data_IF_229920700835
#
_entry.id   IF_229920700835
#
_cell.length_a   1.000
_cell.length_b   1.000
_cell.length_c   1.000
_cell.angle_alpha   90.00
_cell.angle_beta   90.00
_cell.angle_gamma   90.00
#
_symmetry.space_group_name_H-M   'P 1'
#
loop_
_entity.id
_entity.type
_entity.pdbx_description
1 polymer ?
#
# COMPACT_ATOMS: atom_id res chain seq x y z
N UNK A 1 34.65 -26.99 -37.11
CA UNK A 1 33.88 -27.73 -38.19
C UNK A 1 31.99 -28.16 -37.96
N UNK A 2 31.50 -27.85 -38.68
CA UNK A 2 30.05 -28.32 -39.03
C UNK A 2 29.10 -29.20 -38.33
N UNK A 3 28.03 -28.65 -37.71
CA UNK A 3 27.05 -29.67 -37.32
C UNK A 3 26.48 -31.05 -38.48
N UNK A 4 25.72 -31.55 -38.64
CA UNK A 4 24.24 -31.64 -37.83
C UNK A 4 23.75 -32.90 -37.52
N UNK A 5 21.74 -32.56 -37.42
CA UNK A 5 21.01 -33.43 -37.09
C UNK A 5 20.66 -34.73 -36.27
N UNK A 6 19.76 -34.01 -35.30
CA UNK A 6 18.07 -34.22 -35.85
C UNK A 6 17.45 -35.34 -36.50
N UNK A 7 16.58 -35.86 -35.92
CA UNK A 7 14.80 -36.39 -36.58
C UNK A 7 14.90 -37.83 -36.14
N UNK A 8 13.85 -38.43 -35.73
CA UNK A 8 12.66 -39.40 -36.01
C UNK A 8 12.45 -39.84 -34.38
N UNK A 9 11.21 -40.04 -33.79
CA UNK A 9 9.90 -39.87 -34.55
C UNK A 9 8.62 -39.67 -32.82
N UNK A 10 8.02 -38.69 -32.31
CA UNK A 10 6.40 -38.28 -32.71
C UNK A 10 5.75 -39.35 -32.98
N UNK A 11 4.95 -39.11 -32.27
CA UNK A 11 3.25 -39.78 -32.17
C UNK A 11 3.25 -40.37 -30.34
N UNK A 12 1.96 -39.98 -29.93
CA UNK A 12 0.43 -39.91 -29.91
C UNK A 12 -0.38 -39.13 -29.20
N UNK A 13 -1.26 -38.27 -29.50
CA UNK A 13 -2.12 -37.86 -29.73
C UNK A 13 -2.62 -36.78 -28.43
N UNK A 14 -3.15 -35.31 -27.90
CA UNK A 14 -3.80 -34.33 -28.50
C UNK A 14 -5.27 -33.97 -28.34
N UNK A 15 -5.66 -33.44 -28.30
CA UNK A 15 -7.29 -32.85 -28.11
C UNK A 15 -7.25 -32.38 -26.95
N UNK A 16 -7.94 -30.64 -26.80
CA UNK A 16 -8.08 -29.55 -27.47
C UNK A 16 -8.64 -28.30 -26.84
N UNK A 17 -7.71 -26.97 -27.47
CA UNK A 17 -8.02 -26.15 -27.16
C UNK A 17 -7.64 -25.47 -29.06
N UNK A 18 -8.61 -25.04 -29.79
CA UNK A 18 -8.38 -24.66 -31.31
C UNK A 18 -7.57 -23.22 -31.43
N UNK A 19 -6.77 -22.70 -32.53
CA UNK A 19 -6.63 -22.04 -33.74
C UNK A 19 -6.66 -20.49 -32.70
N UNK A 20 -5.39 -20.05 -32.28
CA UNK A 20 -4.25 -19.70 -33.07
C UNK A 20 -4.10 -18.31 -33.88
N UNK A 21 -2.96 -17.39 -34.16
CA UNK A 21 -1.71 -17.63 -34.11
C UNK A 21 -0.97 -16.65 -33.33
N UNK A 22 0.24 -16.84 -32.56
CA UNK A 22 1.10 -16.18 -32.52
C UNK A 22 2.78 -17.21 -33.05
N UNK A 23 3.48 -16.43 -33.93
CA UNK A 23 4.92 -16.35 -33.79
C UNK A 23 5.65 -15.62 -33.27
N UNK A 24 7.02 -15.97 -32.80
CA UNK A 24 7.75 -14.87 -32.22
C UNK A 24 8.86 -14.36 -32.90
N UNK A 25 8.75 -13.08 -32.79
CA UNK A 25 9.94 -12.05 -33.24
C UNK A 25 10.74 -11.65 -32.85
N UNK A 26 12.18 -11.54 -32.90
CA UNK A 26 12.98 -11.10 -31.83
C UNK A 26 12.61 -9.57 -31.85
N UNK A 27 13.16 -8.98 -30.89
CA UNK A 27 14.44 -7.84 -29.66
C UNK A 27 13.95 -6.70 -31.44
N UNK A 28 13.22 -5.71 -30.14
CA UNK A 28 12.93 -4.55 -30.40
C UNK A 28 11.48 -3.59 -30.41
N UNK A 29 11.11 -3.18 -29.04
CA UNK A 29 9.53 -2.26 -29.11
C UNK A 29 9.91 -1.02 -29.09
N UNK A 30 10.32 -0.29 -29.98
CA UNK A 30 9.63 0.98 -30.47
C UNK A 30 8.29 1.21 -31.27
N UNK A 31 7.57 1.56 -30.91
CA UNK A 31 6.52 1.66 -31.59
C UNK A 31 5.32 2.66 -31.91
N UNK A 32 5.76 3.47 -32.86
CA UNK A 32 4.61 4.41 -33.52
C UNK A 32 3.63 3.60 -34.15
N UNK A 33 2.40 4.08 -34.44
CA UNK A 33 1.42 3.45 -35.16
C UNK A 33 1.34 4.13 -37.13
N UNK A 34 1.41 3.11 -37.61
CA UNK A 34 1.28 3.20 -39.15
C UNK A 34 -0.54 2.94 -39.69
N UNK A 35 -1.05 4.22 -40.04
CA UNK A 35 -2.32 3.89 -40.59
C UNK A 35 -2.24 2.49 -41.95
N UNK A 36 -3.50 2.72 -42.39
CA UNK A 36 -3.63 2.13 -43.42
C UNK A 36 -5.01 1.79 -43.42
N UNK A 37 -5.98 2.44 -44.75
CA UNK A 37 -7.56 2.70 -45.04
C UNK A 37 -7.89 1.43 -45.60
N UNK A 38 -8.95 0.85 -45.90
CA UNK A 38 -9.85 0.68 -46.24
C UNK A 38 -11.11 1.12 -46.76
N UNK A 39 -11.47 1.87 -48.02
CA UNK A 39 -13.04 2.52 -47.94
C UNK A 39 -13.97 0.65 -48.23
N UNK A 40 -15.08 0.68 -47.96
CA UNK A 40 -15.96 -0.46 -47.83
C UNK A 40 -17.30 0.43 -47.68
N UNK A 41 -18.05 0.99 -49.16
CA UNK A 41 -18.93 1.51 -49.30
C UNK A 41 -20.28 0.31 -49.01
N UNK A 42 -20.98 0.21 -47.77
CA UNK A 42 -22.63 -0.11 -48.05
C UNK A 42 -23.45 0.63 -47.47
N UNK A 43 -24.79 0.35 -48.27
CA UNK A 43 -25.45 1.29 -47.88
C UNK A 43 -26.45 0.97 -46.73
N UNK A 44 -26.55 2.39 -46.11
CA UNK A 44 -27.58 2.38 -44.93
C UNK A 44 -28.71 2.36 -44.89
N UNK A 45 -30.02 1.66 -44.74
CA UNK A 45 -30.91 2.10 -44.93
C UNK A 45 -31.55 2.69 -43.62
N UNK A 46 -32.03 3.73 -43.59
CA UNK A 46 -32.59 4.36 -42.04
C UNK A 46 -33.91 3.93 -42.15
N UNK A 47 -34.18 3.07 -41.16
CA UNK A 47 -35.74 2.75 -40.44
C UNK A 47 -35.98 3.82 -39.06
N UNK A 48 -36.77 4.56 -39.38
CA UNK A 48 -37.25 5.93 -38.59
C UNK A 48 -38.06 5.33 -37.70
N UNK A 49 -37.92 4.65 -36.49
CA UNK A 49 -38.54 4.29 -35.45
C UNK A 49 -39.32 5.25 -34.81
N UNK A 50 -40.17 5.68 -34.89
CA UNK A 50 -41.44 6.98 -34.08
C UNK A 50 -41.77 6.36 -32.59
N UNK A 51 -40.48 6.51 -31.59
CA UNK A 51 -41.12 6.49 -30.55
C UNK A 51 -42.19 6.89 -30.04
N UNK A 52 -42.79 5.74 -29.11
CA UNK A 52 -44.46 6.63 -28.97
C UNK A 52 -43.98 6.90 -27.50
N UNK A 53 -44.82 8.43 -27.18
CA UNK A 53 -44.65 8.94 -25.79
C UNK A 53 -46.02 8.10 -24.71
N UNK A 54 -45.98 7.95 -24.04
CA UNK A 54 -46.51 7.46 -23.02
C UNK A 54 -46.58 9.17 -21.73
N UNK A 55 -48.19 9.06 -21.50
CA UNK A 55 -48.04 10.12 -20.74
C UNK A 55 -47.67 10.08 -19.31
N UNK A 56 -46.89 10.85 -19.07
CA UNK A 56 -45.82 10.88 -17.55
C UNK A 56 -46.76 11.77 -16.60
N UNK A 57 -47.35 10.36 -16.10
CA UNK A 57 -47.86 10.39 -14.82
C UNK A 57 -47.58 11.35 -13.23
N UNK A 58 -48.11 12.26 -13.13
CA UNK A 58 -47.55 13.26 -11.60
C UNK A 58 -46.88 11.86 -11.19
N UNK A 59 -45.87 12.43 -10.41
CA UNK A 59 -44.98 11.79 -8.81
C UNK A 59 -46.24 11.95 -7.52
N UNK A 60 -46.96 10.97 -7.69
CA UNK A 60 -47.76 10.22 -5.91
C UNK A 60 -46.02 9.84 -5.60
N UNK A 61 -46.00 10.86 -4.19
CA UNK A 61 -45.33 10.04 -3.35
C UNK A 61 -43.91 8.72 -3.73
N UNK A 62 -42.86 8.79 -3.99
CA UNK A 62 -41.89 7.83 -4.39
C UNK A 62 -42.19 6.63 -3.67
N UNK A 63 -42.60 5.57 -4.28
CA UNK A 63 -43.02 4.24 -3.53
C UNK A 63 -41.58 3.94 -2.92
N UNK A 64 -41.50 3.10 -1.56
CA UNK A 64 -40.89 2.09 -1.25
C UNK A 64 -40.73 1.16 -2.19
N UNK A 65 -39.22 0.91 -2.84
CA UNK A 65 -38.55 -0.17 -3.31
C UNK A 65 -39.13 -1.62 -3.61
N UNK A 66 -39.53 -2.48 -4.24
CA UNK A 66 -40.23 -4.11 -4.03
C UNK A 66 -38.71 -4.91 -4.37
N UNK A 67 -37.90 -4.42 -5.12
CA UNK A 67 -36.71 -5.28 -5.95
C UNK A 67 -35.24 -4.81 -5.81
N UNK A 68 -35.31 -3.47 -4.87
CA UNK A 68 -33.87 -3.14 -5.00
C UNK A 68 -33.77 -2.13 -5.58
N UNK A 69 -34.50 -1.39 -6.50
CA UNK A 69 -34.43 -0.75 -7.72
C UNK A 69 -35.06 0.23 -7.28
N UNK A 70 -33.81 2.34 -7.23
CA UNK A 70 -34.17 3.18 -6.84
C UNK A 70 -34.03 4.30 -8.54
N UNK A 71 -34.45 5.69 -7.40
CA UNK A 71 -33.85 6.76 -8.54
C UNK A 71 -34.73 7.04 -9.59
N UNK A 72 -34.61 8.52 -10.50
CA UNK A 72 -35.32 9.36 -10.99
C UNK A 72 -36.56 8.23 -12.03
N UNK A 73 -35.60 6.94 -12.74
CA UNK A 73 -36.42 6.43 -13.43
C UNK A 73 -37.37 5.40 -12.89
N UNK A 74 -37.11 5.33 -11.71
CA UNK A 74 -38.15 4.22 -11.46
C UNK A 74 -39.28 5.42 -10.55
N UNK A 75 -39.15 6.23 -10.17
CA UNK A 75 -39.58 7.11 -9.01
C UNK A 75 -39.68 6.38 -7.51
N UNK A 76 -38.66 5.38 -7.66
CA UNK A 76 -38.85 4.13 -6.34
C UNK A 76 -37.59 4.59 -5.30
N UNK A 77 -37.81 4.85 -4.05
CA UNK A 77 -37.08 5.29 -2.85
C UNK A 77 -36.24 3.67 -2.41
N UNK A 78 -35.40 4.26 -1.51
CA UNK A 78 -34.70 2.59 -0.99
C UNK A 78 -35.22 2.87 0.94
N UNK A 79 -35.40 3.55 1.16
CA UNK A 79 -36.07 3.89 2.35
C UNK A 79 -37.22 2.98 3.25
N UNK A 80 -36.71 2.54 4.03
CA UNK A 80 -37.54 1.50 4.50
C UNK A 80 -37.51 -0.12 3.96
N UNK A 81 -36.40 -0.20 3.14
CA UNK A 81 -36.41 -1.57 2.15
C UNK A 81 -35.61 -2.83 3.09
N UNK A 82 -35.62 -3.36 2.81
CA UNK A 82 -34.72 -4.85 2.79
C UNK A 82 -33.62 -4.86 1.99
N UNK A 83 -33.48 -3.88 1.57
CA UNK A 83 -32.14 -3.57 0.39
C UNK A 83 -31.58 -2.76 0.64
N UNK A 84 -31.32 -1.87 1.97
CA UNK A 84 -30.38 -0.86 2.14
C UNK A 84 -31.57 0.31 2.01
N UNK A 85 -30.62 1.72 2.67
CA UNK A 85 -31.40 2.70 2.68
C UNK A 85 -30.90 3.84 1.70
N UNK A 86 -29.95 3.69 1.12
CA UNK A 86 -29.05 4.46 0.12
C UNK A 86 -29.63 4.03 -1.09
N UNK A 87 -29.73 4.85 -2.10
CA UNK A 87 -29.46 4.87 -3.52
C UNK A 87 -28.61 5.01 -4.39
N UNK A 88 -27.58 4.03 -4.86
CA UNK A 88 -26.58 4.36 -5.68
C UNK A 88 -26.83 5.33 -7.19
N UNK A 89 -25.74 6.04 -8.01
CA UNK A 89 -25.45 6.58 -9.36
C UNK A 89 -26.70 5.16 -9.84
N UNK A 90 -26.19 3.90 -9.76
CA UNK A 90 -26.67 3.19 -11.36
C UNK A 90 -28.58 2.84 -10.51
N UNK A 91 -28.49 3.06 -10.08
CA UNK A 91 -30.34 3.06 -9.54
C UNK A 91 -30.68 1.76 -8.87
N UNK A 92 -30.02 1.74 -7.30
CA UNK A 92 -30.09 0.22 -6.86
C UNK A 92 -29.89 0.89 -5.94
N UNK A 93 -30.47 -0.04 -4.43
CA UNK A 93 -30.54 0.46 -3.29
C UNK A 93 -29.29 -0.76 -2.45
N UNK A 94 -28.48 0.05 -1.52
CA UNK A 94 -27.70 -0.96 -0.81
C UNK A 94 -27.18 0.24 0.35
N UNK A 95 -26.35 -0.36 1.13
CA UNK A 95 -25.60 0.52 2.62
C UNK A 95 -24.30 0.27 2.49
N UNK A 96 -23.28 -0.38 1.69
CA UNK A 96 -22.00 0.07 1.02
C UNK A 96 -21.44 1.86 0.63
N UNK A 97 -20.45 1.68 1.07
CA UNK A 97 -20.15 3.19 0.80
C UNK A 97 -20.13 3.76 -0.88
N UNK A 98 -20.23 2.94 -1.76
CA UNK A 98 -20.12 2.98 -3.34
C UNK A 98 -22.00 3.34 -3.31
N UNK A 99 -22.52 3.13 -2.34
CA UNK A 99 -24.08 3.24 -2.63
C UNK A 99 -24.85 4.32 -1.59
N UNK A 100 -23.86 4.55 -0.73
CA UNK A 100 -24.65 6.00 0.37
C UNK A 100 -23.67 7.04 -0.02
N UNK A 101 -22.68 7.02 -0.34
CA UNK A 101 -21.39 8.26 -0.43
C UNK A 101 -21.88 9.27 -1.39
N UNK A 102 -22.39 10.26 -1.04
CA UNK A 102 -22.59 11.61 -2.53
C UNK A 102 -21.26 11.64 -3.22
N UNK A 103 -19.74 11.36 -3.18
CA UNK A 103 -18.83 10.95 -4.15
C UNK A 103 -19.36 9.90 -5.34
N UNK A 104 -19.61 8.76 -4.71
CA UNK A 104 -20.21 7.75 -5.84
C UNK A 104 -21.27 7.74 -6.81
N UNK A 105 -22.16 9.13 -5.83
CA UNK A 105 -23.06 9.57 -6.56
C UNK A 105 -24.71 9.41 -6.26
N UNK A 106 -24.40 8.86 -4.73
CA UNK A 106 -25.93 8.28 -3.85
C UNK A 106 -26.83 9.66 -4.42
N UNK A 107 -27.84 9.42 -4.96
CA UNK A 107 -29.26 9.95 -5.27
C UNK A 107 -30.40 10.13 -4.13
N UNK A 108 -29.40 11.54 -3.26
CA UNK A 108 -30.01 11.86 -1.83
C UNK A 108 -32.31 11.95 -2.07
N UNK A 109 -32.67 11.65 -3.61
CA UNK A 109 -34.19 12.07 -4.13
C UNK A 109 -34.83 10.86 -3.21
N UNK A 110 -33.70 9.65 -3.62
CA UNK A 110 -34.32 8.46 -3.78
C UNK A 110 -34.01 7.27 -2.32
N UNK A 111 -33.04 7.99 -1.77
CA UNK A 111 -31.98 7.40 -0.31
C UNK A 111 -31.52 8.12 0.10
N UNK A 112 -30.69 7.28 1.62
CA UNK A 112 -30.21 8.08 2.45
C UNK A 112 -28.80 8.01 2.39
N UNK A 113 -28.24 9.81 1.57
CA UNK A 113 -26.61 10.03 1.79
C UNK A 113 -25.63 10.28 2.72
N UNK A 114 -24.45 9.48 2.52
CA UNK A 114 -23.55 10.20 3.53
C UNK A 114 -22.85 11.43 2.40
N UNK A 115 -22.80 12.58 3.15
CA UNK A 115 -22.16 13.96 2.40
C UNK A 115 -20.42 13.46 3.08
N UNK A 116 -20.01 13.02 1.66
CA UNK A 116 -18.26 13.04 1.48
C UNK A 116 -17.69 13.47 1.22
N UNK A 117 -15.99 13.65 0.82
CA UNK A 117 -15.43 13.84 -0.04
C UNK A 117 -14.57 13.18 -0.47
N UNK A 118 -14.75 11.52 -0.34
CA UNK A 118 -13.48 10.15 -0.16
C UNK A 118 -13.94 10.71 -2.04
N UNK A 119 -12.54 10.39 -2.33
CA UNK A 119 -12.15 10.07 -3.75
C UNK A 119 -13.19 8.77 -4.75
N UNK A 120 -13.58 9.26 -5.41
CA UNK A 120 -14.20 7.48 -6.09
C UNK A 120 -13.13 7.23 -6.97
N UNK A 121 -11.78 7.64 -7.39
CA UNK A 121 -10.93 7.36 -8.61
C UNK A 121 -9.69 7.37 -8.31
N UNK A 122 -9.18 7.40 -6.56
CA UNK A 122 -8.12 8.08 -6.12
C UNK A 122 -7.52 9.41 -6.44
N UNK A 123 -8.24 9.97 -7.38
CA UNK A 123 -7.70 11.53 -7.20
C UNK A 123 -7.80 12.28 -5.80
N UNK A 124 -6.97 13.28 -5.56
CA UNK A 124 -7.58 14.11 -4.45
C UNK A 124 -6.90 15.73 -4.40
N UNK A 125 -7.62 16.49 -3.70
CA UNK A 125 -7.12 17.62 -3.32
C UNK A 125 -7.88 18.30 -5.07
N UNK A 126 -7.16 19.68 -5.36
CA UNK A 126 -8.24 20.72 -6.60
C UNK A 126 -9.28 21.22 -6.05
N UNK A 127 -9.83 21.77 -7.09
CA UNK A 127 -11.24 22.20 -7.23
C UNK A 127 -12.27 20.97 -6.74
N UNK A 128 -12.03 20.00 -6.71
CA UNK A 128 -13.24 18.54 -6.38
C UNK A 128 -12.88 17.83 -5.09
N UNK A 129 -11.50 18.77 -4.28
CA UNK A 129 -11.75 18.82 -2.59
C UNK A 129 -11.34 17.42 -2.41
N UNK A 130 -11.15 16.32 -2.84
CA UNK A 130 -11.67 14.76 -2.64
C UNK A 130 -9.93 14.12 -1.59
N UNK A 131 -10.55 13.54 -0.42
CA UNK A 131 -10.17 13.13 0.40
C UNK A 131 -9.54 11.80 0.58
N UNK A 132 -8.34 11.44 0.81
CA UNK A 132 -7.93 9.76 0.91
C UNK A 132 -8.16 8.96 2.00
N UNK A 133 -8.40 9.87 3.06
CA UNK A 133 -8.66 9.01 4.38
C UNK A 133 -9.94 8.58 4.58
N UNK A 134 -10.03 6.85 4.42
CA UNK A 134 -10.81 5.98 4.71
C UNK A 134 -11.32 4.71 3.17
N UNK A 135 -10.82 4.95 2.33
CA UNK A 135 -10.72 3.92 1.28
C UNK A 135 -9.72 2.74 1.53
N UNK A 136 -8.15 3.25 1.86
CA UNK A 136 -7.49 2.13 2.03
C UNK A 136 -7.82 1.49 3.39
N UNK A 137 -8.12 0.78 3.44
CA UNK A 137 -8.11 -0.24 4.67
C UNK A 137 -7.51 0.32 6.36
N UNK A 138 -8.27 0.38 7.14
CA UNK A 138 -7.81 0.70 8.25
C UNK A 138 -6.44 0.29 8.66
N UNK A 139 -5.28 1.10 8.60
CA UNK A 139 -4.30 0.91 8.97
C UNK A 139 -3.38 1.45 8.13
N UNK A 140 -3.77 1.71 6.86
CA UNK A 140 -2.64 2.61 5.35
C UNK A 140 -2.80 3.99 5.82
N UNK A 141 -1.67 4.56 5.72
CA UNK A 141 -1.56 5.81 5.61
C UNK A 141 -1.72 6.25 4.09
N UNK A 142 -3.01 7.54 4.07
CA UNK A 142 -3.68 7.50 2.88
C UNK A 142 -3.13 9.22 2.42
N UNK A 143 -1.94 9.61 2.02
CA UNK A 143 -1.69 10.89 1.36
C UNK A 143 -2.03 10.71 0.35
N UNK A 144 -1.95 12.87 0.26
CA UNK A 144 -2.68 13.27 -0.89
C UNK A 144 -1.46 13.74 -1.78
N UNK A 145 -1.14 13.05 -2.76
CA UNK A 145 0.58 13.81 -3.66
C UNK A 145 0.56 15.21 -4.07
N UNK A 146 1.09 15.72 -4.37
CA UNK A 146 1.47 17.12 -4.97
C UNK A 146 0.24 17.25 -6.44
N UNK A 147 0.36 15.65 -7.16
CA UNK A 147 -0.28 15.49 -8.34
C UNK A 147 -1.35 15.08 -8.10
N UNK A 148 -1.91 15.73 -7.14
CA UNK A 148 -3.60 15.34 -6.56
C UNK A 148 -3.94 13.57 -7.22
N UNK A 149 -3.28 12.63 -6.72
CA UNK A 149 -3.49 11.53 -6.17
C UNK A 149 -3.44 10.98 -4.72
N UNK A 150 -4.19 9.82 -4.58
CA UNK A 150 -4.11 8.84 -3.45
C UNK A 150 -2.79 8.00 -3.28
N UNK A 151 -2.34 7.71 -2.66
CA UNK A 151 -1.01 6.72 -1.96
C UNK A 151 -0.51 6.70 -0.65
N UNK A 152 0.12 5.62 -0.38
CA UNK A 152 0.79 5.59 0.64
C UNK A 152 2.40 5.51 0.75
N UNK A 153 3.17 5.69 -0.70
CA UNK A 153 4.06 5.85 -0.95
C UNK A 153 4.85 6.92 -0.39
N UNK A 154 6.32 6.95 -0.65
CA UNK A 154 7.07 8.29 -0.58
C UNK A 154 6.95 9.33 -1.13
N UNK A 155 6.28 9.18 -2.75
CA UNK A 155 6.29 10.31 -3.77
C UNK A 155 4.70 10.33 -3.61
N UNK A 156 3.88 10.01 -2.59
CA UNK A 156 2.29 10.51 -2.29
C UNK A 156 2.08 11.36 -0.77
N UNK A 157 3.38 10.79 -0.46
CA UNK A 157 3.45 11.37 1.13
C UNK A 157 4.71 12.41 1.75
N UNK A 158 5.30 12.31 0.86
CA UNK A 158 7.04 13.07 0.80
C UNK A 158 6.48 14.65 0.40
N UNK A 159 7.38 15.45 0.26
CA UNK A 159 7.77 16.67 -0.56
C UNK A 159 6.86 16.99 -0.63
N UNK A 160 5.49 18.13 -0.48
CA UNK A 160 4.75 18.55 -1.73
C UNK A 160 3.32 17.67 -1.15
N UNK A 161 2.96 16.92 -0.06
CA UNK A 161 1.92 16.33 0.42
C UNK A 161 0.52 17.18 0.27
N UNK A 162 -0.28 17.23 -0.02
CA UNK A 162 -1.61 17.93 0.44
C UNK A 162 -2.33 18.10 1.76
N UNK A 163 -2.00 18.50 2.94
CA UNK A 163 -2.31 17.99 4.52
C UNK A 163 -3.98 17.83 4.22
N UNK A 164 -4.48 19.05 4.14
CA UNK A 164 -5.33 19.06 3.09
C UNK A 164 -6.54 18.03 3.51
N UNK A 165 -6.40 17.22 2.65
CA UNK A 165 -6.42 16.14 1.17
C UNK A 165 -6.00 14.42 1.58
N UNK A 166 -5.63 14.20 2.88
CA UNK A 166 -4.58 13.48 2.96
C UNK A 166 -3.53 13.21 3.99
N UNK A 167 -3.35 12.42 4.80
CA UNK A 167 -2.65 12.27 6.52
C UNK A 167 -0.98 12.65 5.64
N UNK A 168 -0.83 13.56 5.58
CA UNK A 168 0.67 13.99 5.32
C UNK A 168 1.43 14.13 6.41
N UNK A 169 1.37 13.76 7.46
CA UNK A 169 1.56 13.50 8.48
C UNK A 169 2.98 12.27 8.80
N UNK A 170 3.75 12.41 7.77
CA UNK A 170 5.12 11.73 7.79
C UNK A 170 5.82 12.42 6.90
N UNK A 171 6.35 13.64 6.70
CA UNK A 171 7.68 13.58 6.44
C UNK A 171 8.56 12.44 7.51
N UNK A 172 9.25 11.75 7.59
CA UNK A 172 10.00 10.79 6.89
C UNK A 172 9.83 9.81 6.43
N UNK A 173 9.14 8.88 6.53
CA UNK A 173 9.35 7.04 6.51
C UNK A 173 9.65 6.88 5.28
N UNK A 174 10.34 5.98 6.02
CA UNK A 174 11.33 4.85 4.18
C UNK A 174 10.47 4.66 3.30
N UNK A 175 10.97 4.40 2.07
CA UNK A 175 10.27 3.77 1.29
C UNK A 175 11.30 2.21 0.62
N UNK A 176 13.10 2.72 1.24
CA UNK A 176 13.75 1.86 0.33
C UNK A 176 14.04 1.17 1.41
N UNK A 177 14.22 1.37 2.62
CA UNK A 177 14.96 0.82 4.03
C UNK A 177 16.06 1.85 4.29
N UNK A 178 16.57 2.96 3.53
CA UNK A 178 17.35 3.76 3.89
C UNK A 178 16.80 4.83 4.97
N UNK A 179 17.68 5.54 5.89
CA UNK A 179 17.08 6.37 7.37
C UNK A 179 18.44 7.28 7.98
N UNK A 180 17.97 8.07 8.29
CA UNK A 180 18.84 9.25 8.92
C UNK A 180 19.15 9.92 8.48
N UNK A 181 20.38 10.83 8.90
CA UNK A 181 20.98 11.54 8.10
C UNK A 181 20.41 12.67 7.28
N UNK A 182 20.99 13.45 6.09
CA UNK A 182 20.83 14.80 5.83
C UNK A 182 19.14 14.60 4.60
N UNK A 183 18.91 13.47 5.28
CA UNK A 183 17.22 13.02 4.51
C UNK A 183 16.32 13.33 5.24
N UNK A 184 16.88 12.91 6.68
CA UNK A 184 15.78 12.91 8.10
C UNK A 184 14.99 11.75 7.64
N UNK A 185 15.24 10.61 6.70
CA UNK A 185 14.52 9.56 6.98
C UNK A 185 14.27 8.60 8.48
N UNK A 186 13.27 8.69 8.90
CA UNK A 186 12.55 7.29 9.69
C UNK A 186 12.02 5.86 9.28
N UNK A 187 12.35 4.95 9.87
CA UNK A 187 11.83 3.68 10.22
C UNK A 187 10.56 3.55 11.05
N UNK A 188 9.99 4.45 11.69
CA UNK A 188 8.75 4.79 12.26
C UNK A 188 7.49 3.85 11.33
N UNK A 189 6.87 3.27 11.50
CA UNK A 189 5.58 2.23 10.79
C UNK A 189 6.37 1.90 9.00
N UNK A 190 7.83 1.85 8.76
CA UNK A 190 7.95 1.54 7.90
C UNK A 190 7.70 -0.30 7.44
N UNK A 191 7.73 -0.58 6.32
CA UNK A 191 7.87 -2.46 6.35
C UNK A 191 9.21 -3.25 6.47
N UNK A 192 10.43 -2.05 6.80
CA UNK A 192 11.92 -2.48 6.95
C UNK A 192 11.87 -2.39 8.39
N UNK A 193 11.27 -2.18 9.72
CA UNK A 193 11.41 -2.38 10.33
C UNK A 193 11.20 -1.11 11.19
N UNK A 194 11.27 -1.12 12.37
CA UNK A 194 11.14 -0.07 13.61
C UNK A 194 12.48 1.01 13.56
N UNK A 195 13.42 0.36 13.94
CA UNK A 195 15.11 1.03 14.19
C UNK A 195 15.86 0.99 12.72
N UNK A 196 16.31 2.90 12.89
CA UNK A 196 17.12 3.22 12.20
C UNK A 196 18.40 2.68 12.85
N UNK A 197 19.49 1.81 12.05
CA UNK A 197 21.04 1.68 12.56
C UNK A 197 21.90 2.48 12.39
N UNK A 198 23.00 2.31 12.90
CA UNK A 198 23.97 3.03 12.32
C UNK A 198 24.37 3.20 11.72
N UNK A 199 24.34 2.37 10.49
CA UNK A 199 24.93 2.54 9.04
C UNK A 199 23.58 3.32 8.18
N UNK A 200 22.26 3.98 8.98
CA UNK A 200 20.93 4.59 8.27
C UNK A 200 20.48 3.48 7.42
N UNK A 201 20.07 2.22 7.60
CA UNK A 201 19.29 1.69 7.02
C UNK A 201 17.91 0.87 8.48
N UNK A 202 16.65 0.60 7.80
CA UNK A 202 15.57 0.36 8.83
C UNK A 202 15.85 -1.43 9.46
N UNK A 203 15.82 -1.86 10.25
CA UNK A 203 15.61 -3.02 10.91
C UNK A 203 15.18 -3.41 11.87
N UNK A 204 15.12 -4.43 12.27
CA UNK A 204 13.98 -5.17 13.78
C UNK A 204 15.06 -5.80 14.53
N UNK A 205 16.23 -6.43 14.58
CA UNK A 205 17.24 -7.37 15.22
C UNK A 205 18.09 -6.40 16.01
N UNK A 206 18.72 -6.83 16.74
CA UNK A 206 19.84 -5.78 17.62
C UNK A 206 20.65 -5.39 16.90
N UNK A 207 21.52 -6.03 16.03
CA UNK A 207 21.97 -5.15 14.90
C UNK A 207 21.86 -3.93 14.42
N UNK A 208 20.22 -3.66 14.29
CA UNK A 208 19.68 -2.24 13.65
C UNK A 208 18.95 -1.26 15.31
N UNK A 209 18.79 -2.41 16.34
CA UNK A 209 17.67 -2.00 17.20
C UNK A 209 18.66 -1.32 18.70
N UNK A 210 20.11 -2.33 18.35
CA UNK A 210 21.02 -1.74 19.48
C UNK A 210 22.31 -0.73 19.51
N UNK A 211 23.44 -1.15 19.90
CA UNK A 211 24.66 0.03 19.57
C UNK A 211 24.18 0.79 18.51
N UNK A 212 24.59 1.65 18.61
CA UNK A 212 24.25 3.38 17.43
C UNK A 212 22.87 3.33 16.98
N UNK A 213 21.72 2.71 17.39
CA UNK A 213 20.37 2.93 16.60
C UNK A 213 20.32 4.13 16.59
N UNK A 214 19.75 4.83 16.00
CA UNK A 214 19.72 6.86 15.38
C UNK A 214 18.07 6.72 16.14
N UNK A 215 17.84 7.28 17.13
CA UNK A 215 16.38 7.11 18.15
C UNK A 215 16.09 8.60 17.51
N UNK A 216 16.18 9.42 16.87
CA UNK A 216 15.31 10.29 16.21
C UNK A 216 14.66 9.95 15.00
N UNK A 217 15.56 8.53 13.99
CA UNK A 217 14.72 8.29 13.38
C UNK A 217 14.01 6.65 13.60
N UNK A 218 14.05 6.50 14.73
CA UNK A 218 13.68 4.99 15.11
C UNK A 218 12.27 4.88 15.84
N UNK A 219 11.41 4.15 15.93
CA UNK A 219 10.52 4.18 17.08
C UNK A 219 10.72 2.76 17.85
N UNK A 220 12.23 1.75 17.81
CA UNK A 220 12.61 0.47 18.19
C UNK A 220 13.63 0.62 19.31
N UNK A 221 14.37 1.58 19.48
CA UNK A 221 16.09 1.47 19.60
C UNK A 221 15.94 1.10 21.12
N UNK A 222 17.25 0.22 21.28
CA UNK A 222 17.07 -0.11 22.98
C UNK A 222 17.43 0.56 23.62
N UNK A 223 17.14 0.53 24.87
CA UNK A 223 17.23 1.90 25.87
C UNK A 223 17.94 1.02 27.10
N UNK A 224 18.10 -0.34 26.70
CA UNK A 224 18.56 -0.86 28.42
C UNK A 224 19.12 -2.32 27.59
N UNK A 225 20.05 -2.87 28.22
CA UNK A 225 20.47 -3.81 27.44
C UNK A 225 20.73 -4.33 26.00
N UNK A 226 21.60 -3.31 26.03
CA UNK A 226 21.55 -2.82 24.61
C UNK A 226 23.14 -3.89 24.04
N UNK A 227 22.82 -4.68 23.14
CA UNK A 227 23.85 -5.08 22.82
C UNK A 227 24.69 -4.77 22.27
N UNK A 228 25.91 -5.08 22.34
CA UNK A 228 27.02 -4.92 22.01
C UNK A 228 27.52 -5.27 20.54
N UNK A 229 27.93 -4.50 19.64
CA UNK A 229 27.88 -5.08 18.09
C UNK A 229 29.47 -5.38 17.57
N UNK A 230 30.07 -4.41 18.49
CA UNK A 230 31.67 -4.78 18.11
C UNK A 230 32.70 -5.23 19.18
N UNK A 231 31.63 -5.99 20.43
CA UNK A 231 32.50 -6.33 21.58
C UNK A 231 32.54 -5.79 22.80
N UNK A 232 33.06 -4.38 22.84
CA UNK A 232 32.66 -3.27 23.50
C UNK A 232 31.44 -3.51 24.51
N UNK A 233 31.84 -3.30 26.02
CA UNK A 233 31.02 -3.59 26.38
C UNK A 233 31.29 -2.91 28.10
N UNK A 234 30.26 -2.87 28.98
CA UNK A 234 30.44 -2.27 30.32
C UNK A 234 30.23 -0.82 30.90
N UNK A 235 29.95 -0.46 32.05
CA UNK A 235 29.71 0.84 32.49
C UNK A 235 30.18 2.19 31.78
N UNK A 236 31.35 2.02 31.49
CA UNK A 236 32.15 2.47 30.62
C UNK A 236 32.42 3.00 29.04
N UNK A 237 31.87 1.66 28.02
CA UNK A 237 31.48 1.29 26.76
C UNK A 237 30.13 1.94 26.57
N UNK A 238 29.34 2.76 26.97
CA UNK A 238 27.95 3.26 26.91
C UNK A 238 26.95 2.28 27.90
N UNK A 239 27.48 1.45 28.90
CA UNK A 239 27.02 0.32 29.24
C UNK A 239 26.14 -1.07 28.11
N UNK A 240 27.25 -1.47 27.10
CA UNK A 240 26.69 -2.52 26.52
C UNK A 240 26.90 -3.31 27.18
N UNK A 241 25.93 -4.59 26.46
CA UNK A 241 26.09 -5.83 26.98
C UNK A 241 26.79 -6.90 26.30
N UNK A 242 27.30 -7.83 26.85
CA UNK A 242 27.39 -8.97 25.84
C UNK A 242 26.33 -9.87 25.84
N UNK A 243 25.79 -10.18 27.17
CA UNK A 243 24.58 -10.67 26.65
C UNK A 243 23.13 -10.25 26.16
N UNK A 244 22.92 -10.51 24.85
CA UNK A 244 21.89 -10.16 24.28
C UNK A 244 21.68 -11.10 23.28
N UNK A 245 19.91 -11.59 23.21
CA UNK A 245 19.48 -12.90 22.50
C UNK A 245 20.06 -13.20 20.78
N UNK A 246 20.18 -11.72 20.32
CA UNK A 246 20.76 -11.60 18.70
C UNK A 246 21.77 -11.02 18.32
N UNK A 247 22.72 -10.88 19.49
CA UNK A 247 24.33 -9.84 19.51
C UNK A 247 25.20 -10.96 18.95
N UNK A 248 25.99 -11.24 18.07
CA UNK A 248 27.59 -11.78 18.04
C UNK A 248 28.13 -12.48 19.36
N UNK A 249 28.11 -11.67 20.41
CA UNK A 249 28.77 -11.77 21.67
C UNK A 249 28.21 -12.58 22.67
N UNK A 250 26.81 -12.94 22.53
CA UNK A 250 25.49 -13.22 23.16
C UNK A 250 26.14 -14.26 24.40
N UNK A 251 25.93 -14.12 25.08
CA UNK A 251 25.95 -14.93 26.33
C UNK A 251 27.73 -14.86 26.89
N UNK A 252 28.39 -13.85 26.40
CA UNK A 252 29.71 -14.13 26.57
C UNK A 252 30.18 -12.62 28.02
N UNK A 253 31.29 -12.90 28.50
CA UNK A 253 31.31 -11.87 29.58
C UNK A 253 32.25 -10.88 29.21
N UNK A 254 32.04 -9.93 30.09
CA UNK A 254 32.20 -8.66 29.79
C UNK A 254 33.48 -8.43 31.13
N UNK A 255 34.82 -8.33 30.65
CA UNK A 255 36.15 -8.22 31.00
C UNK A 255 36.11 -6.98 32.18
N UNK A 256 36.81 -6.53 33.15
CA UNK A 256 37.03 -5.30 34.08
C UNK A 256 37.71 -4.39 32.97
N UNK A 257 38.32 -4.62 31.68
CA UNK A 257 38.66 -3.91 30.49
C UNK A 257 37.73 -3.44 29.67
N UNK A 258 36.45 -3.79 29.84
CA UNK A 258 35.01 -3.92 28.90
C UNK A 258 34.70 -4.18 27.87
N UNK A 259 35.38 -5.43 27.54
CA UNK A 259 35.19 -6.41 26.32
C UNK A 259 34.73 -7.89 26.61
N UNK A 260 33.54 -8.11 25.74
CA UNK A 260 33.26 -8.71 25.57
C UNK A 260 34.17 -10.51 25.31
N UNK A 261 34.17 -11.64 25.97
CA UNK A 261 34.55 -12.62 25.51
C UNK A 261 34.51 -13.70 26.53
N UNK A 262 34.58 -14.89 26.26
CA UNK A 262 33.91 -16.40 27.03
C UNK A 262 35.18 -17.22 27.38
N UNK A 263 36.71 -16.48 27.77
CA UNK A 263 37.63 -17.24 28.65
C UNK A 263 37.75 -16.66 29.75
N UNK A 264 38.18 -17.49 30.53
CA UNK A 264 38.40 -16.95 32.08
C UNK A 264 39.47 -15.88 31.99
N UNK A 265 39.70 -15.37 31.08
CA UNK A 265 40.69 -13.58 31.62
C UNK A 265 39.33 -12.90 31.18
N UNK A 266 38.36 -12.94 30.34
CA UNK A 266 37.21 -11.93 30.73
C UNK A 266 36.07 -12.29 31.60
N UNK A 267 36.08 -13.50 31.71
CA UNK A 267 34.85 -14.27 32.86
C UNK A 267 35.21 -14.49 34.32
N UNK A 268 36.71 -14.15 34.47
CA UNK A 268 36.77 -14.25 35.91
C UNK A 268 36.75 -12.74 36.84
N UNK A 269 37.87 -12.75 37.50
CA UNK A 269 37.95 -11.75 38.35
C UNK A 269 38.26 -10.64 37.55
N UNK A 270 37.00 -9.71 38.20
CA UNK A 270 37.00 -7.99 37.48
C UNK A 270 35.98 -7.89 36.81
N UNK A 271 35.61 -9.57 35.99
CA UNK A 271 34.37 -9.37 35.11
C UNK A 271 32.81 -8.47 35.89
N UNK A 272 32.32 -7.57 34.88
CA UNK A 272 30.88 -6.89 35.00
C UNK A 272 30.07 -7.51 35.02
N UNK A 273 28.99 -7.82 35.74
CA UNK A 273 28.06 -8.78 36.38
C UNK A 273 26.83 -8.09 35.68
N UNK A 274 26.81 -6.60 35.67
CA UNK A 274 25.89 -6.36 34.75
C UNK A 274 25.65 -6.28 33.25
N UNK A 275 26.61 -6.30 32.63
CA UNK A 275 27.02 -6.56 31.51
C UNK A 275 27.21 -7.66 30.74
N UNK A 276 27.06 -9.02 31.58
CA UNK A 276 28.12 -10.00 30.93
C UNK A 276 27.80 -11.10 31.84
N UNK A 277 28.07 -12.71 31.47
CA UNK A 277 27.72 -13.48 32.81
C UNK A 277 29.19 -13.64 32.97
N UNK A 278 29.60 -13.53 34.17
CA UNK A 278 30.71 -13.51 35.43
C UNK A 278 30.14 -15.00 35.92
N UNK A 279 31.78 -15.42 36.28
CA UNK A 279 31.79 -16.74 37.00
C UNK A 279 31.84 -17.04 38.49
#
# INVERSE_FOLDING_TARGET
MQMPNKVVTAILLALFCGVAECSPAGNGHDWLPRAESSLSTAASSVVTRTAATTPMSTPTSAGMSPNGQCGGTTGLTCKGSGYGECCSSLGWCGDEKAYCYSSFGCQSKFGECTTTTLTPDGTCGGDKGYTCTGLYSPGNKACCSVDGFCGSSGIHCGTGCQPEFGDCAAADVTMDGTCGGDQGLTCAGSAFGACCSALGHCGDTANWCGQGCQKEFSSGCLTVNVPSVDGSCGATNGGFTCTGILGNFNGDCCSDDGWCGSTSEYCGTGCQSGFGRCE
#
